data_IF_503959248961
#
_entry.id   IF_503959248961
#
_cell.length_a   1.000
_cell.length_b   1.000
_cell.length_c   1.000
_cell.angle_alpha   90.00
_cell.angle_beta   90.00
_cell.angle_gamma   90.00
#
_symmetry.space_group_name_H-M   'P 1'
#
loop_
_entity.id
_entity.type
_entity.pdbx_description
1 polymer ?
#
# COMPACT_ATOMS: atom_id res chain seq x y z
N UNK A 1 9.09 32.71 8.59
CA UNK A 1 7.84 31.77 7.94
C UNK A 1 9.65 31.25 7.13
N UNK A 2 9.44 29.93 8.20
CA UNK A 2 10.49 28.64 7.06
C UNK A 2 9.97 28.11 5.96
N UNK A 3 10.70 28.14 5.10
CA UNK A 3 10.68 27.27 3.99
C UNK A 3 10.43 25.82 4.05
N UNK A 4 9.73 25.19 4.04
CA UNK A 4 9.41 24.05 3.93
C UNK A 4 10.06 23.52 2.91
N UNK A 5 11.21 22.92 3.08
CA UNK A 5 12.58 21.95 1.90
C UNK A 5 10.97 20.56 1.57
N UNK A 6 10.92 20.23 0.43
CA UNK A 6 9.98 19.23 -0.27
C UNK A 6 10.72 18.51 -1.01
N UNK A 7 11.38 17.73 -1.02
CA UNK A 7 12.20 16.18 -1.62
C UNK A 7 10.98 16.20 -2.53
N UNK A 8 11.02 16.62 -3.75
CA UNK A 8 10.57 15.91 -4.68
C UNK A 8 10.99 15.11 -5.62
N UNK A 9 11.05 13.78 -5.47
CA UNK A 9 11.61 13.17 -6.34
C UNK A 9 10.91 12.42 -7.46
N UNK A 10 10.96 12.85 -8.81
CA UNK A 10 10.61 12.66 -9.51
C UNK A 10 11.82 11.97 -10.50
N UNK A 11 11.22 10.77 -11.18
CA UNK A 11 12.22 9.47 -11.90
C UNK A 11 11.36 10.25 -13.31
N UNK A 12 11.88 10.44 -14.41
CA UNK A 12 11.28 10.58 -15.68
C UNK A 12 12.74 10.43 -16.55
N UNK A 13 12.28 9.41 -17.39
CA UNK A 13 13.53 8.76 -18.03
C UNK A 13 13.47 10.14 -19.49
N UNK A 14 12.89 10.79 -19.60
CA UNK A 14 13.02 11.79 -20.50
C UNK A 14 12.98 12.86 -20.16
N UNK A 15 14.74 14.20 -20.98
CA UNK A 15 14.67 15.32 -20.69
C UNK A 15 13.86 16.10 -21.79
N UNK A 16 13.60 17.47 -21.40
CA UNK A 16 12.73 18.52 -21.76
C UNK A 16 12.44 18.78 -23.43
N UNK A 17 11.37 19.00 -24.08
CA UNK A 17 10.91 19.66 -25.00
C UNK A 17 10.05 20.96 -24.67
N UNK A 18 10.49 21.58 -25.39
CA UNK A 18 9.85 23.24 -25.76
C UNK A 18 8.45 23.21 -26.81
N UNK A 19 7.11 23.45 -26.24
CA UNK A 19 5.80 23.19 -27.02
C UNK A 19 5.04 21.83 -26.67
N UNK A 20 5.83 21.56 -25.76
CA UNK A 20 4.97 19.80 -24.77
C UNK A 20 3.26 20.21 -24.99
N UNK A 21 2.22 19.83 -25.76
CA UNK A 21 0.90 19.21 -25.49
C UNK A 21 0.79 19.02 -23.65
N UNK A 22 -0.51 19.39 -22.99
CA UNK A 22 -0.52 19.15 -21.93
C UNK A 22 -0.39 17.58 -21.49
N UNK A 23 0.25 17.22 -20.56
CA UNK A 23 0.35 15.52 -20.01
C UNK A 23 1.43 14.99 -21.07
N UNK A 24 2.01 15.00 -21.70
CA UNK A 24 3.21 14.74 -22.63
C UNK A 24 4.15 13.59 -21.66
N UNK A 25 4.06 13.78 -20.39
CA UNK A 25 5.05 13.76 -19.65
C UNK A 25 4.82 12.60 -18.74
N UNK A 26 5.00 10.83 -19.09
CA UNK A 26 4.28 9.80 -18.27
C UNK A 26 5.14 10.07 -17.03
N UNK A 27 4.46 9.78 -16.18
CA UNK A 27 4.93 9.70 -14.38
C UNK A 27 4.29 7.97 -14.07
N UNK A 28 5.52 7.14 -14.09
CA UNK A 28 4.90 5.62 -13.15
C UNK A 28 5.24 5.85 -11.59
N UNK A 29 6.07 6.48 -11.16
CA UNK A 29 6.13 6.41 -9.74
C UNK A 29 6.23 7.92 -8.95
N UNK A 30 5.32 7.91 -8.15
CA UNK A 30 5.47 9.20 -7.33
C UNK A 30 5.17 9.43 -6.20
N UNK A 31 6.30 9.39 -5.39
CA UNK A 31 6.31 9.72 -3.71
C UNK A 31 6.59 11.21 -3.42
N UNK A 32 5.15 11.24 -2.69
CA UNK A 32 5.32 12.39 -2.20
C UNK A 32 4.79 12.74 -0.33
N UNK A 33 6.40 12.95 0.23
CA UNK A 33 6.30 12.74 1.92
C UNK A 33 5.75 14.12 2.42
N UNK A 34 5.32 15.07 2.23
CA UNK A 34 4.55 15.83 2.95
C UNK A 34 3.43 16.81 1.98
N UNK A 35 2.94 17.20 2.20
CA UNK A 35 1.48 18.05 1.56
C UNK A 35 1.42 17.57 -0.06
N UNK A 36 0.92 16.29 0.11
CA UNK A 36 -0.23 15.69 -1.32
C UNK A 36 -0.68 16.67 -1.63
N UNK A 37 -1.65 17.06 -0.73
CA UNK A 37 -3.23 18.30 -1.64
C UNK A 37 -2.50 19.20 -2.70
N UNK A 38 -1.50 19.98 -2.26
CA UNK A 38 -0.99 20.67 -3.14
C UNK A 38 -0.78 20.43 -4.07
N UNK A 39 0.11 19.40 -4.32
CA UNK A 39 0.83 18.62 -5.20
C UNK A 39 -0.83 17.72 -6.33
N UNK A 40 -1.80 17.00 -5.45
CA UNK A 40 -2.60 16.57 -5.96
C UNK A 40 -3.41 17.84 -6.93
N UNK A 41 -3.75 19.07 -6.14
CA UNK A 41 -4.68 20.46 -7.27
C UNK A 41 -3.61 20.50 -8.26
N UNK A 42 -2.13 20.33 -8.11
CA UNK A 42 -1.06 20.76 -9.23
C UNK A 42 -1.69 20.01 -10.44
N UNK A 43 -1.32 18.52 -9.75
CA UNK A 43 -1.57 17.44 -10.81
C UNK A 43 -2.70 17.47 -11.57
N UNK A 44 -3.92 18.32 -11.19
CA UNK A 44 -5.14 18.68 -11.69
C UNK A 44 -5.33 19.15 -12.44
N UNK A 45 -4.08 20.57 -12.89
CA UNK A 45 -4.59 21.79 -13.80
C UNK A 45 -4.12 21.16 -15.25
N UNK A 46 -4.96 22.21 -15.80
CA UNK A 46 -4.53 21.63 -17.87
C UNK A 46 -3.05 22.03 -17.82
N UNK A 47 -2.30 22.76 -17.40
CA UNK A 47 -0.70 23.40 -17.41
C UNK A 47 -0.28 22.51 -16.83
N UNK A 48 -0.57 20.95 -16.31
CA UNK A 48 0.45 20.26 -15.63
C UNK A 48 1.29 19.40 -16.76
N UNK A 49 2.22 19.27 -16.86
CA UNK A 49 2.63 18.59 -17.72
C UNK A 49 2.89 16.64 -18.35
N UNK A 50 2.83 16.65 -16.61
CA UNK A 50 3.00 15.20 -16.62
C UNK A 50 0.79 14.52 -16.47
N UNK A 51 1.15 13.26 -17.10
CA UNK A 51 0.11 11.93 -16.89
C UNK A 51 -0.02 11.61 -15.65
N UNK A 52 -0.65 11.74 -14.83
CA UNK A 52 -0.75 10.94 -13.57
C UNK A 52 -1.64 9.91 -13.92
N UNK A 53 -2.52 9.58 -14.98
CA UNK A 53 -3.63 8.76 -14.95
C UNK A 53 -2.78 7.40 -15.17
N UNK A 54 -1.04 7.46 -15.57
CA UNK A 54 -0.73 5.92 -15.58
C UNK A 54 0.20 5.55 -14.38
N UNK A 55 -0.47 6.33 -13.96
CA UNK A 55 0.88 6.05 -12.79
C UNK A 55 0.67 4.42 -11.68
N UNK A 56 2.09 4.17 -11.65
CA UNK A 56 1.56 2.33 -11.12
C UNK A 56 2.02 2.44 -9.43
N UNK A 57 2.65 3.48 -9.27
CA UNK A 57 2.99 3.42 -7.86
C UNK A 57 3.01 4.53 -7.36
N UNK A 58 1.84 4.70 -6.00
CA UNK A 58 1.89 6.13 -5.53
C UNK A 58 2.24 5.91 -3.81
N UNK A 59 2.36 6.44 -3.61
CA UNK A 59 3.22 6.44 -1.74
C UNK A 59 2.18 7.75 -1.19
N UNK A 60 1.62 7.30 -0.23
CA UNK A 60 0.46 8.17 1.11
C UNK A 60 -0.37 8.35 0.98
N UNK A 61 -1.25 9.35 0.54
CA UNK A 61 -2.29 9.91 0.73
C UNK A 61 -2.72 10.30 -0.60
N UNK A 62 -1.71 10.24 -2.11
CA UNK A 62 -2.16 10.60 -2.96
C UNK A 62 -3.36 9.11 -3.61
N UNK A 63 -3.45 8.08 -3.15
CA UNK A 63 -4.60 6.92 -3.48
C UNK A 63 -6.09 7.74 -3.79
N UNK A 64 -6.17 8.96 -3.29
CA UNK A 64 -7.68 9.20 -3.24
C UNK A 64 -7.79 9.83 -4.85
N UNK A 65 -6.53 9.97 -5.13
CA UNK A 65 -6.79 11.22 -6.80
C UNK A 65 -6.27 10.41 -7.85
N UNK A 66 -5.46 9.34 -7.53
CA UNK A 66 -5.06 7.92 -8.87
C UNK A 66 -5.52 6.43 -8.45
N UNK A 67 -6.34 6.50 -7.37
CA UNK A 67 -6.71 4.98 -7.13
C UNK A 67 -6.87 3.87 -8.04
N UNK A 68 -8.03 4.62 -9.17
CA UNK A 68 -8.44 3.71 -10.11
C UNK A 68 -7.40 3.58 -11.14
N UNK A 69 -5.91 4.18 -11.57
CA UNK A 69 -4.85 3.89 -12.33
C UNK A 69 -3.99 2.69 -11.57
N UNK A 70 -3.68 2.54 -10.19
CA UNK A 70 -3.10 2.12 -9.50
C UNK A 70 -3.38 0.53 -9.67
N UNK A 71 -2.12 -0.12 -9.89
CA UNK A 71 -1.90 -1.33 -9.98
C UNK A 71 -1.23 -2.00 -8.43
N UNK A 72 -0.26 -1.06 -8.29
CA UNK A 72 0.10 -1.45 -6.90
C UNK A 72 0.28 -0.02 -5.92
N UNK A 73 0.31 -0.15 -4.55
CA UNK A 73 -0.20 0.34 -3.46
C UNK A 73 0.70 0.11 -2.57
N UNK A 74 1.73 1.43 -1.49
CA UNK A 74 2.79 0.94 -0.68
C UNK A 74 1.99 2.07 0.55
N UNK A 75 1.87 1.74 1.56
CA UNK A 75 1.04 2.08 2.31
C UNK A 75 1.71 2.16 3.74
N UNK A 76 3.05 3.30 3.33
CA UNK A 76 4.39 3.32 4.22
C UNK A 76 3.90 4.78 5.43
N UNK A 77 3.86 3.95 6.43
CA UNK A 77 3.94 4.83 7.93
C UNK A 77 2.91 5.94 7.92
N UNK A 78 1.69 5.58 7.44
CA UNK A 78 0.59 6.36 7.50
C UNK A 78 0.02 6.68 8.96
N UNK A 79 0.55 7.87 9.46
CA UNK A 79 -0.36 8.16 10.85
C UNK A 79 -1.86 8.65 10.59
N UNK A 80 -2.30 7.89 9.99
CA UNK A 80 -3.79 8.38 9.49
C UNK A 80 -5.26 8.33 10.69
N UNK A 81 -5.60 9.27 10.57
CA UNK A 81 -6.51 9.56 11.71
C UNK A 81 -8.11 9.06 10.75
N UNK A 82 -7.65 8.52 9.77
CA UNK A 82 -9.30 7.72 8.70
C UNK A 82 -8.52 6.80 8.10
N UNK A 83 -8.30 5.31 8.54
CA UNK A 83 -8.07 4.16 7.42
C UNK A 83 -9.38 3.51 6.65
N UNK A 84 -10.46 4.10 6.71
CA UNK A 84 -11.61 3.43 6.41
C UNK A 84 -11.88 4.09 4.42
N UNK A 85 -11.26 5.01 4.70
CA UNK A 85 -11.30 6.29 3.17
C UNK A 85 -10.87 5.50 2.41
N UNK A 86 -9.43 3.92 2.33
CA UNK A 86 -8.31 4.34 1.01
C UNK A 86 -8.94 3.34 -0.08
N UNK A 87 -9.36 2.25 0.55
CA UNK A 87 -10.30 1.16 -0.45
C UNK A 87 -11.68 1.82 -1.53
N UNK A 88 -12.35 3.16 -1.05
CA UNK A 88 -13.04 3.88 -1.89
C UNK A 88 -12.77 4.03 -2.99
N UNK A 89 -11.22 4.34 -3.18
CA UNK A 89 -10.92 5.11 -4.22
C UNK A 89 -9.78 4.51 -4.89
N UNK A 90 -9.16 3.26 -4.91
CA UNK A 90 -8.63 2.18 -5.13
C UNK A 90 -9.15 0.61 -5.49
N UNK A 91 -10.18 0.86 -6.72
CA UNK A 91 -10.80 -0.15 -6.47
C UNK A 91 -10.50 -1.17 -7.70
N UNK A 92 -8.86 -0.81 -8.55
CA UNK A 92 -8.18 -1.41 -9.19
C UNK A 92 -7.06 -1.86 -8.44
N UNK A 93 -6.45 -1.74 -7.16
CA UNK A 93 -6.04 -1.73 -6.56
C UNK A 93 -5.14 -3.65 -7.10
N UNK A 94 -4.10 -4.08 -7.58
CA UNK A 94 -3.24 -5.09 -7.45
C UNK A 94 -2.30 -5.38 -6.46
N UNK A 95 -2.14 -6.21 -5.65
CA UNK A 95 -2.07 -6.52 -4.40
C UNK A 95 -0.66 -6.50 -4.02
N UNK A 96 -0.07 -5.67 -3.92
CA UNK A 96 1.07 -4.94 -3.25
C UNK A 96 0.83 -4.41 -2.28
N UNK A 97 0.88 -4.66 -1.23
CA UNK A 97 0.37 -3.42 0.19
C UNK A 97 1.82 -3.59 1.02
N UNK A 98 2.25 -2.87 1.07
CA UNK A 98 3.48 -2.53 2.49
C UNK A 98 2.54 -1.62 3.59
N UNK A 99 2.64 -2.00 4.56
CA UNK A 99 2.07 -1.75 6.39
C UNK A 99 2.86 -2.16 7.24
N UNK A 100 3.29 -0.73 7.95
CA UNK A 100 4.24 -0.53 8.79
C UNK A 100 3.56 -1.10 10.11
N UNK A 101 2.05 -0.67 10.78
CA UNK A 101 1.43 -1.05 11.67
C UNK A 101 -0.05 -1.64 11.14
N UNK A 102 -0.29 -3.31 11.95
CA UNK A 102 -0.69 -3.69 12.37
C UNK A 102 -2.67 -3.30 12.25
N UNK A 103 -2.60 -2.37 12.97
CA UNK A 103 -4.14 -1.38 12.78
C UNK A 103 -4.63 -1.33 11.89
N UNK A 104 -3.93 -1.10 10.36
CA UNK A 104 -4.32 -0.94 9.26
C UNK A 104 -4.90 -1.81 8.52
N UNK A 105 -4.34 -3.20 8.87
CA UNK A 105 -5.00 -4.13 8.09
C UNK A 105 -6.09 -4.37 8.38
N UNK A 106 -7.12 -4.27 10.00
CA UNK A 106 -7.92 -4.62 9.79
C UNK A 106 -9.16 -3.04 9.24
N UNK A 107 -8.80 -2.02 9.41
CA UNK A 107 -9.43 -1.51 8.47
C UNK A 107 -9.39 -0.88 7.12
N UNK A 108 -8.34 -1.53 6.97
CA UNK A 108 -8.36 -2.26 5.51
C UNK A 108 -9.10 -2.97 4.64
N UNK A 109 -8.78 -3.84 5.06
CA UNK A 109 -9.95 -4.82 4.87
C UNK A 109 -11.24 -5.53 5.08
N UNK A 110 -11.27 -4.91 6.72
CA UNK A 110 -12.97 -4.98 7.29
C UNK A 110 -14.02 -4.40 6.17
N UNK A 111 -13.67 -3.35 5.60
CA UNK A 111 -15.32 -2.96 4.84
C UNK A 111 -14.98 -4.16 3.20
N UNK A 112 -14.09 -4.84 2.81
CA UNK A 112 -14.13 -5.93 2.02
C UNK A 112 -15.03 -7.28 2.76
N UNK A 113 -14.86 -7.62 3.66
CA UNK A 113 -15.49 -8.55 4.37
C UNK A 113 -16.96 -8.64 4.56
N UNK A 114 -17.32 -7.50 4.32
CA UNK A 114 -18.87 -6.86 4.01
C UNK A 114 -19.65 -6.76 2.80
N UNK A 115 -18.84 -7.43 1.61
CA UNK A 115 -19.05 -7.48 0.59
C UNK A 115 -19.03 -9.00 0.25
N UNK A 116 -20.10 -9.50 -0.36
CA UNK A 116 -20.42 -11.12 -1.11
C UNK A 116 -19.14 -11.16 -2.29
N UNK A 117 -18.94 -9.61 -3.12
CA UNK A 117 -18.44 -9.72 -3.95
C UNK A 117 -16.83 -10.13 -3.91
N UNK A 118 -16.91 -10.45 -5.14
CA UNK A 118 -15.21 -11.16 -4.86
C UNK A 118 -14.12 -10.25 -5.42
N UNK A 119 -13.51 -10.21 -5.12
CA UNK A 119 -12.24 -9.09 -4.75
C UNK A 119 -11.55 -9.25 -6.44
N UNK A 120 -11.22 -8.62 -7.25
CA UNK A 120 -10.05 -9.06 -8.51
C UNK A 120 -8.75 -8.96 -7.94
N UNK A 121 -8.54 -9.05 -6.72
CA UNK A 121 -7.36 -9.36 -6.24
C UNK A 121 -6.64 -10.40 -6.39
N UNK A 122 -5.39 -10.60 -7.21
CA UNK A 122 -4.87 -11.60 -7.71
C UNK A 122 -3.81 -12.32 -6.91
N UNK A 123 -3.12 -11.79 -5.98
CA UNK A 123 -1.93 -11.88 -5.06
C UNK A 123 -1.87 -10.83 -3.67
N UNK A 124 -1.99 -11.18 -2.54
CA UNK A 124 -2.31 -10.44 -1.59
C UNK A 124 -0.47 -10.50 -0.92
N UNK A 125 -0.14 -9.31 -1.21
CA UNK A 125 1.91 -9.36 -0.52
C UNK A 125 1.57 -7.78 0.43
N UNK A 126 1.69 -8.56 1.79
CA UNK A 126 2.43 -8.01 3.11
C UNK A 126 3.26 -7.95 3.27
N UNK A 127 4.01 -6.22 2.65
CA UNK A 127 5.82 -6.35 3.31
C UNK A 127 5.85 -5.65 5.23
N UNK A 128 6.52 -5.75 6.06
CA UNK A 128 6.94 -5.65 6.71
C UNK A 128 8.17 -5.15 7.50
N UNK A 129 8.29 -3.90 8.32
CA UNK A 129 9.34 -3.24 8.55
C UNK A 129 9.08 -3.19 10.07
N UNK A 130 9.80 -4.32 10.88
CA UNK A 130 9.50 -4.04 12.32
C UNK A 130 11.22 -3.49 13.02
N UNK A 131 10.29 -1.75 13.28
CA UNK A 131 11.75 -0.69 14.14
C UNK A 131 12.31 -2.26 14.77
N UNK A 132 13.50 -1.74 15.22
CA UNK A 132 14.93 -2.26 15.56
C UNK A 132 14.54 -2.75 16.95
N UNK A 133 12.93 -1.16 17.30
CA UNK A 133 12.44 -1.76 19.31
C UNK A 133 11.76 -2.69 19.39
N UNK A 134 10.42 -3.16 18.02
CA UNK A 134 9.50 -3.73 18.38
C UNK A 134 9.77 -4.81 19.48
N UNK A 135 9.16 -4.45 20.46
CA UNK A 135 8.88 -5.76 21.70
C UNK A 135 7.90 -6.41 20.76
N UNK A 136 8.16 -7.90 20.65
CA UNK A 136 7.54 -9.06 19.96
C UNK A 136 6.53 -9.41 20.37
N UNK A 137 6.41 -9.11 21.90
CA UNK A 137 5.08 -9.47 23.29
C UNK A 137 4.41 -7.78 23.34
N UNK A 138 4.28 -7.11 22.61
CA UNK A 138 3.06 -5.94 22.33
C UNK A 138 1.73 -6.25 22.23
N UNK A 139 1.00 -5.51 22.88
CA UNK A 139 -0.36 -6.18 22.91
C UNK A 139 -1.17 -5.84 21.34
N UNK A 140 -0.42 -5.49 20.28
CA UNK A 140 -0.75 -5.39 18.71
C UNK A 140 -0.49 -6.89 18.24
N UNK A 141 0.40 -7.80 19.26
CA UNK A 141 0.62 -8.78 18.41
C UNK A 141 -0.63 -9.90 18.52
N UNK A 142 -1.43 -9.52 19.53
CA UNK A 142 -2.87 -10.29 19.79
C UNK A 142 -4.05 -10.17 18.71
N UNK A 143 -3.90 -8.99 17.91
CA UNK A 143 -4.51 -8.85 17.00
C UNK A 143 -4.12 -9.40 15.58
N UNK A 144 -3.65 -9.99 15.76
CA UNK A 144 -3.00 -10.86 14.41
C UNK A 144 -4.23 -12.19 14.05
N UNK A 145 -4.69 -13.11 15.34
CA UNK A 145 -5.76 -13.95 14.88
C UNK A 145 -6.90 -13.05 14.36
N UNK A 146 -7.35 -11.92 14.17
CA UNK A 146 -8.06 -11.42 13.63
C UNK A 146 -7.83 -11.14 12.38
N UNK A 147 -6.90 -10.78 11.90
CA UNK A 147 -6.26 -10.85 10.61
C UNK A 147 -6.04 -11.93 9.93
N UNK A 148 -5.64 -12.98 10.52
CA UNK A 148 -5.59 -14.22 10.18
C UNK A 148 -7.04 -14.78 9.90
N UNK A 149 -7.75 -14.84 10.81
CA UNK A 149 -9.22 -15.30 10.61
C UNK A 149 -10.26 -13.98 9.07
N UNK A 150 -9.71 -12.90 9.58
CA UNK A 150 -9.96 -12.17 8.33
C UNK A 150 -9.90 -12.48 6.92
N UNK A 151 -8.45 -12.87 6.28
CA UNK A 151 -7.86 -12.95 5.45
C UNK A 151 -8.10 -14.09 4.76
N UNK A 152 -8.62 -15.43 5.86
CA UNK A 152 -9.17 -16.63 5.48
C UNK A 152 -9.97 -16.73 4.72
N UNK A 153 -11.31 -15.97 5.27
CA UNK A 153 -12.19 -15.39 4.74
C UNK A 153 -12.49 -15.15 3.23
N UNK A 154 -11.30 -14.37 2.55
CA UNK A 154 -11.25 -13.69 1.73
C UNK A 154 -11.13 -14.58 0.41
N UNK A 155 -12.04 -14.36 -0.74
CA UNK A 155 -12.24 -15.35 -1.47
C UNK A 155 -11.20 -14.19 -2.79
N UNK A 156 -9.87 -14.35 -2.59
CA UNK A 156 -9.01 -13.81 -3.43
C UNK A 156 -9.14 -14.75 -5.01
N UNK A 157 -8.81 -13.95 -6.51
CA UNK A 157 -8.25 -15.04 -6.96
C UNK A 157 -7.12 -15.38 -6.79
N UNK A 158 -6.14 -14.93 -6.18
CA UNK A 158 -5.10 -15.41 -5.56
C UNK A 158 -5.38 -16.96 -4.64
N UNK A 159 -4.66 -17.53 -4.89
CA UNK A 159 -4.88 -18.70 -3.10
C UNK A 159 -3.87 -18.18 -2.39
N UNK A 160 -3.04 -17.53 -2.58
CA UNK A 160 -2.03 -17.27 -1.43
C UNK A 160 -1.96 -15.88 -0.84
N UNK A 161 -1.88 -15.31 -0.06
CA UNK A 161 -1.18 -14.05 1.14
C UNK A 161 0.41 -14.28 1.39
N UNK A 162 0.66 -13.22 0.78
CA UNK A 162 2.64 -13.12 1.12
C UNK A 162 2.99 -12.50 2.08
N UNK A 163 3.38 -12.97 3.29
CA UNK A 163 4.02 -11.88 4.18
C UNK A 163 5.63 -11.74 3.74
N UNK A 164 6.46 -10.64 3.48
CA UNK A 164 7.63 -10.57 3.57
C UNK A 164 8.29 -9.92 4.22
N UNK A 165 9.14 -10.05 5.27
CA UNK A 165 10.22 -9.44 5.92
C UNK A 165 11.43 -9.61 6.38
N UNK A 166 12.48 -8.62 7.04
CA UNK A 166 13.95 -8.29 7.02
C UNK A 166 14.34 -9.19 8.23
N UNK A 167 12.94 -9.18 9.16
CA UNK A 167 13.41 -10.12 10.39
C UNK A 167 12.77 -11.56 10.69
N UNK A 168 13.98 -12.52 10.75
CA UNK A 168 13.31 -14.00 11.26
C UNK A 168 12.47 -14.47 12.09
N UNK A 169 12.75 -13.62 13.39
CA UNK A 169 11.64 -13.52 14.51
C UNK A 169 10.82 -13.17 13.85
N UNK A 170 10.32 -12.48 13.05
CA UNK A 170 8.60 -11.83 12.67
C UNK A 170 8.41 -13.06 11.65
N UNK A 171 9.20 -13.56 11.04
CA UNK A 171 8.76 -14.66 10.31
C UNK A 171 8.35 -15.86 11.52
N UNK A 172 8.91 -16.52 12.27
CA UNK A 172 8.66 -16.85 13.44
C UNK A 172 7.46 -16.92 13.81
N UNK A 173 7.45 -15.36 14.54
CA UNK A 173 6.01 -15.32 14.61
C UNK A 173 4.78 -15.07 13.94
N UNK A 174 5.10 -14.88 12.88
CA UNK A 174 3.86 -14.89 11.52
C UNK A 174 3.00 -16.54 11.91
N UNK A 175 4.74 -17.07 11.71
CA UNK A 175 3.84 -18.79 11.31
C UNK A 175 2.83 -18.92 12.62
N UNK A 176 3.46 -18.80 13.64
CA UNK A 176 2.55 -18.88 14.62
C UNK A 176 1.25 -18.57 15.10
N UNK A 177 1.28 -17.13 14.43
CA UNK A 177 -0.02 -16.09 14.91
C UNK A 177 -0.96 -16.43 13.46
N UNK A 178 -0.71 -17.01 12.43
CA UNK A 178 -1.36 -17.56 11.16
C UNK A 178 -2.11 -18.69 11.20
N UNK A 179 -2.54 -19.23 11.75
CA UNK A 179 -2.82 -20.57 11.82
C UNK A 179 -3.92 -21.41 10.79
N UNK A 180 -4.73 -20.25 10.71
CA UNK A 180 -6.12 -20.44 9.40
C UNK A 180 -5.10 -20.36 8.68
N UNK A 181 -4.51 -19.08 7.89
CA UNK A 181 -3.65 -19.31 6.99
C UNK A 181 -2.76 -20.06 6.11
N UNK A 182 -2.12 -20.65 7.51
CA UNK A 182 -1.32 -21.80 7.16
C UNK A 182 -1.89 -23.24 7.28
N UNK A 183 -3.23 -23.40 7.74
CA UNK A 183 -3.86 -24.63 7.65
C UNK A 183 -4.63 -24.45 6.35
N UNK A 184 -4.77 -23.92 5.73
CA UNK A 184 -5.63 -23.25 4.00
C UNK A 184 -4.78 -23.31 3.50
N UNK A 185 -2.83 -24.03 3.68
CA UNK A 185 -2.02 -23.22 2.46
C UNK A 185 -1.54 -22.02 1.89
N UNK A 186 -2.78 -21.42 2.55
CA UNK A 186 -2.69 -19.64 1.85
C UNK A 186 -1.30 -18.64 2.40
N UNK A 187 -0.46 -18.91 3.12
CA UNK A 187 0.17 -18.03 3.99
C UNK A 187 1.60 -18.65 3.59
N UNK A 188 1.86 -17.91 2.95
CA UNK A 188 3.47 -17.80 2.20
C UNK A 188 4.32 -16.25 3.15
N UNK A 189 5.58 -16.96 3.96
CA UNK A 189 6.35 -15.87 4.55
C UNK A 189 7.61 -16.29 4.01
N UNK A 190 7.94 -15.08 3.98
CA UNK A 190 9.63 -14.78 3.00
C UNK A 190 10.23 -13.99 4.00
N UNK A 191 11.91 -14.01 3.75
CA UNK A 191 12.74 -13.08 4.38
C UNK A 191 13.31 -12.31 3.03
N UNK A 192 13.22 -10.81 3.35
CA UNK A 192 13.79 -10.26 2.14
C UNK A 192 15.42 -10.26 2.12
N UNK A 193 15.77 -10.49 1.19
CA UNK A 193 17.31 -10.36 1.04
C UNK A 193 17.76 -9.08 1.01
N UNK A 194 18.62 -8.54 1.70
CA UNK A 194 19.11 -7.38 1.47
C UNK A 194 19.93 -7.12 0.34
#
# INVERSE_FOLDING_TARGET
MKALDVDLHICSENPILEGTTPRSIRLDELSLANDVRRFMDWFQQDSCPFEIRNLQKCYGQCMQYVGKSLSEVWLLDLDVEDPNNYLKYTPNLAPYTRISRIRFLSALFGPLLDKDEKLPLQRLRIVLFPSHNVRLDSHDWASWSAIDALLEKLEFASETVEFTTSCVRVKELLVGKLPLLERSEKLVVQIEDD
#
